data_IF_534918911752
#
_entry.id   IF_534918911752
#
_cell.length_a   1.000
_cell.length_b   1.000
_cell.length_c   1.000
_cell.angle_alpha   90.00
_cell.angle_beta   90.00
_cell.angle_gamma   90.00
#
_symmetry.space_group_name_H-M   'P 1'
#
loop_
_entity.id
_entity.type
_entity.pdbx_description
1 polymer ?
2 non-polymer ?
3 water ?
#
# COMPACT_ATOMS: atom_id res chain seq x y z
N UNK A 2 -9.06 28.87 5.60
CA UNK A 2 -9.84 27.78 6.26
C UNK A 2 -9.88 27.93 7.77
N UNK A 3 -11.05 27.76 8.37
CA UNK A 3 -11.14 27.75 9.82
C UNK A 3 -10.86 26.33 10.38
N UNK A 4 -10.74 26.23 11.69
CA UNK A 4 -10.34 24.99 12.35
C UNK A 4 -11.32 23.85 12.11
N UNK A 5 -12.61 24.16 12.14
CA UNK A 5 -13.63 23.14 11.97
C UNK A 5 -13.61 22.57 10.53
N UNK A 6 -13.32 23.41 9.54
CA UNK A 6 -13.17 22.93 8.15
C UNK A 6 -11.91 22.09 7.97
N UNK A 7 -10.81 22.54 8.58
CA UNK A 7 -9.55 21.77 8.53
C UNK A 7 -9.71 20.38 9.15
N UNK A 8 -10.34 20.34 10.33
CA UNK A 8 -10.64 19.11 11.03
C UNK A 8 -11.50 18.15 10.21
N UNK A 9 -12.58 18.67 9.63
CA UNK A 9 -13.43 17.87 8.73
C UNK A 9 -12.60 17.26 7.59
N UNK A 10 -11.79 18.09 6.95
CA UNK A 10 -11.01 17.67 5.79
C UNK A 10 -9.90 16.68 6.14
N UNK A 11 -9.38 16.80 7.36
CA UNK A 11 -8.42 15.84 7.91
C UNK A 11 -9.03 14.45 7.98
N UNK A 12 -10.22 14.36 8.54
CA UNK A 12 -10.91 13.11 8.62
C UNK A 12 -11.31 12.57 7.24
N UNK A 13 -11.71 13.45 6.31
CA UNK A 13 -11.99 13.04 4.92
C UNK A 13 -10.74 12.48 4.26
N UNK A 14 -9.59 13.11 4.49
CA UNK A 14 -8.35 12.62 3.87
C UNK A 14 -7.94 11.27 4.43
N UNK A 15 -8.10 11.08 5.73
CA UNK A 15 -7.81 9.80 6.35
C UNK A 15 -8.70 8.69 5.74
N UNK A 16 -10.00 8.96 5.61
CA UNK A 16 -10.94 7.98 5.05
C UNK A 16 -10.60 7.66 3.60
N UNK A 17 -10.17 8.66 2.83
CA UNK A 17 -9.78 8.45 1.42
C UNK A 17 -8.37 7.86 1.28
N UNK A 18 -7.63 7.76 2.39
CA UNK A 18 -6.24 7.31 2.38
C UNK A 18 -5.40 8.21 1.49
N UNK A 19 -5.62 9.51 1.62
CA UNK A 19 -4.90 10.53 0.87
C UNK A 19 -3.98 11.21 1.88
N UNK A 20 -2.82 10.59 2.09
CA UNK A 20 -1.88 11.01 3.12
C UNK A 20 -1.12 12.29 2.78
N UNK A 21 -0.95 12.64 1.49
CA UNK A 21 -0.31 13.92 1.14
C UNK A 21 -1.22 15.10 1.49
N UNK A 22 -2.53 14.96 1.25
CA UNK A 22 -3.49 15.99 1.65
C UNK A 22 -3.57 16.09 3.17
N UNK A 23 -3.48 14.94 3.85
CA UNK A 23 -3.51 14.90 5.30
C UNK A 23 -2.33 15.70 5.85
N UNK A 24 -1.15 15.42 5.31
CA UNK A 24 0.08 16.09 5.71
C UNK A 24 -0.01 17.58 5.44
N UNK A 25 -0.49 17.93 4.26
CA UNK A 25 -0.79 19.32 3.90
C UNK A 25 -1.73 20.02 4.88
N UNK A 26 -2.83 19.36 5.21
CA UNK A 26 -3.81 19.89 6.14
C UNK A 26 -3.23 20.08 7.54
N UNK A 27 -2.47 19.09 8.00
CA UNK A 27 -1.89 19.14 9.34
C UNK A 27 -0.90 20.30 9.45
N UNK A 28 -0.15 20.55 8.38
CA UNK A 28 0.72 21.72 8.29
C UNK A 28 -0.06 23.04 8.35
N UNK A 29 -1.18 23.11 7.64
CA UNK A 29 -2.07 24.27 7.73
C UNK A 29 -2.66 24.43 9.14
N UNK A 30 -2.98 23.32 9.81
CA UNK A 30 -3.61 23.39 11.12
C UNK A 30 -2.69 23.99 12.20
N UNK A 31 -1.38 23.80 12.07
CA UNK A 31 -0.43 24.19 13.11
C UNK A 31 -0.58 25.66 13.54
N UNK A 32 -0.78 26.53 12.56
CA UNK A 32 -0.92 27.97 12.78
C UNK A 32 -2.04 28.29 13.76
N UNK A 33 -3.08 27.46 13.77
CA UNK A 33 -4.31 27.75 14.53
C UNK A 33 -4.36 27.20 15.96
N UNK A 34 -3.52 26.22 16.27
CA UNK A 34 -3.61 25.50 17.53
C UNK A 34 -3.44 26.38 18.77
N UNK A 35 -2.49 27.31 18.72
CA UNK A 35 -2.12 28.16 19.86
C UNK A 35 -3.28 29.06 20.31
N UNK A 36 -4.05 29.54 19.34
CA UNK A 36 -5.18 30.44 19.62
C UNK A 36 -6.47 29.78 20.11
N UNK A 37 -6.54 28.45 20.07
CA UNK A 37 -7.78 27.73 20.41
C UNK A 37 -8.16 27.80 21.90
N UNK A 38 -9.47 27.75 22.20
CA UNK A 38 -9.84 27.57 23.57
C UNK A 38 -9.40 26.19 24.07
N UNK A 39 -9.11 26.15 25.36
CA UNK A 39 -8.68 24.94 26.07
C UNK A 39 -9.50 23.70 25.70
N UNK A 40 -10.83 23.80 25.76
CA UNK A 40 -11.66 22.63 25.51
C UNK A 40 -11.58 22.17 24.07
N UNK A 41 -11.53 23.12 23.13
CA UNK A 41 -11.37 22.78 21.72
C UNK A 41 -10.07 22.04 21.49
N UNK A 42 -9.01 22.51 22.12
CA UNK A 42 -7.71 21.88 22.00
C UNK A 42 -7.72 20.45 22.57
N UNK A 43 -8.33 20.26 23.75
CA UNK A 43 -8.49 18.92 24.33
C UNK A 43 -9.25 17.96 23.40
N UNK A 44 -10.32 18.44 22.79
CA UNK A 44 -11.07 17.63 21.83
C UNK A 44 -10.22 17.19 20.65
N UNK A 45 -9.45 18.13 20.10
CA UNK A 45 -8.62 17.84 18.93
C UNK A 45 -7.51 16.86 19.25
N UNK A 46 -6.88 17.00 20.41
CA UNK A 46 -5.86 16.07 20.81
C UNK A 46 -6.39 14.63 20.96
N UNK A 47 -7.60 14.48 21.49
CA UNK A 47 -8.19 13.15 21.65
C UNK A 47 -8.55 12.56 20.29
N UNK A 48 -9.07 13.40 19.41
CA UNK A 48 -9.34 12.98 18.03
C UNK A 48 -8.05 12.54 17.33
N UNK A 49 -6.94 13.27 17.54
CA UNK A 49 -5.64 12.91 16.93
C UNK A 49 -5.16 11.54 17.39
N UNK A 50 -5.42 11.18 18.64
CA UNK A 50 -5.03 9.85 19.13
C UNK A 50 -5.74 8.76 18.33
N UNK A 51 -7.02 8.98 18.03
CA UNK A 51 -7.81 8.04 17.24
C UNK A 51 -7.43 8.05 15.74
N UNK A 52 -7.09 9.22 15.20
CA UNK A 52 -6.63 9.34 13.83
C UNK A 52 -5.32 8.59 13.65
N UNK A 53 -4.43 8.72 14.62
CA UNK A 53 -3.14 8.05 14.57
C UNK A 53 -3.32 6.52 14.60
N UNK A 54 -4.30 6.02 15.36
CA UNK A 54 -4.58 4.57 15.38
C UNK A 54 -4.98 4.07 14.00
N UNK A 55 -5.82 4.82 13.31
CA UNK A 55 -6.21 4.50 11.94
C UNK A 55 -5.01 4.43 10.98
N UNK A 56 -4.16 5.45 10.97
CA UNK A 56 -3.04 5.44 10.01
C UNK A 56 -1.97 4.42 10.37
N UNK A 57 -1.82 4.17 11.67
CA UNK A 57 -0.92 3.11 12.13
C UNK A 57 -1.39 1.75 11.62
N UNK A 58 -2.70 1.47 11.66
CA UNK A 58 -3.24 0.23 11.07
C UNK A 58 -2.99 0.17 9.55
N UNK A 59 -3.17 1.29 8.88
CA UNK A 59 -2.81 1.37 7.48
C UNK A 59 -1.33 1.04 7.26
N UNK A 60 -0.43 1.60 8.07
CA UNK A 60 1.00 1.35 7.90
C UNK A 60 1.31 -0.16 8.01
N UNK A 61 0.67 -0.81 8.97
CA UNK A 61 0.82 -2.25 9.16
C UNK A 61 0.34 -3.05 7.93
N UNK A 62 -0.80 -2.66 7.38
CA UNK A 62 -1.30 -3.26 6.16
C UNK A 62 -0.36 -3.06 4.96
N UNK A 63 0.28 -1.90 4.85
CA UNK A 63 1.23 -1.68 3.76
C UNK A 63 2.46 -2.57 3.90
N UNK A 64 2.94 -2.72 5.12
CA UNK A 64 4.09 -3.59 5.32
C UNK A 64 3.72 -5.03 5.03
N UNK A 65 2.48 -5.41 5.35
CA UNK A 65 2.04 -6.77 5.05
C UNK A 65 1.91 -6.97 3.55
N UNK A 66 1.45 -5.95 2.83
CA UNK A 66 1.45 -6.02 1.37
C UNK A 66 2.87 -6.08 0.78
N UNK A 67 3.80 -5.34 1.37
CA UNK A 67 5.20 -5.47 0.98
C UNK A 67 5.71 -6.91 1.16
N UNK A 68 5.29 -7.57 2.22
CA UNK A 68 5.74 -8.93 2.53
C UNK A 68 5.21 -9.94 1.52
N UNK A 69 3.93 -9.82 1.16
CA UNK A 69 3.37 -10.62 0.09
C UNK A 69 4.14 -10.44 -1.22
N UNK A 70 4.46 -9.19 -1.56
CA UNK A 70 5.23 -8.92 -2.77
C UNK A 70 6.61 -9.59 -2.73
N UNK A 71 7.26 -9.55 -1.57
CA UNK A 71 8.54 -10.22 -1.42
C UNK A 71 8.46 -11.72 -1.70
N UNK A 72 7.40 -12.37 -1.20
CA UNK A 72 7.12 -13.76 -1.52
C UNK A 72 6.93 -13.99 -3.01
N UNK A 73 6.16 -13.11 -3.65
CA UNK A 73 5.90 -13.25 -5.10
C UNK A 73 7.18 -13.05 -5.90
N UNK A 74 7.98 -12.07 -5.47
CA UNK A 74 9.28 -11.85 -6.06
C UNK A 74 10.18 -13.10 -5.97
N UNK A 75 10.28 -13.69 -4.78
CA UNK A 75 11.03 -14.94 -4.61
C UNK A 75 10.54 -16.03 -5.53
N UNK A 76 9.22 -16.19 -5.61
CA UNK A 76 8.64 -17.22 -6.46
C UNK A 76 8.94 -16.95 -7.97
N UNK A 77 8.86 -15.69 -8.40
CA UNK A 77 9.24 -15.34 -9.78
C UNK A 77 10.74 -15.41 -10.05
N UNK A 78 11.58 -15.37 -9.03
CA UNK A 78 13.04 -15.46 -9.23
C UNK A 78 13.60 -16.89 -9.20
N UNK A 79 12.77 -17.88 -8.91
CA UNK A 79 13.25 -19.26 -8.79
C UNK A 79 13.92 -19.77 -10.06
N UNK B 1 -6.61 -30.51 -14.72
CA UNK B 1 -6.01 -29.34 -14.02
C UNK B 1 -5.81 -28.18 -14.97
N UNK B 2 -5.38 -27.05 -14.41
CA UNK B 2 -5.25 -25.81 -15.15
C UNK B 2 -4.03 -25.90 -16.07
N UNK B 3 -4.18 -25.50 -17.33
CA UNK B 3 -3.06 -25.53 -18.28
C UNK B 3 -2.16 -24.29 -18.18
N UNK B 4 -0.99 -24.37 -18.83
CA UNK B 4 0.00 -23.29 -18.75
C UNK B 4 -0.51 -21.98 -19.32
N UNK B 5 -1.23 -22.02 -20.43
CA UNK B 5 -1.82 -20.79 -21.01
C UNK B 5 -2.84 -20.12 -20.08
N UNK B 6 -3.66 -20.92 -19.42
CA UNK B 6 -4.66 -20.38 -18.50
C UNK B 6 -3.97 -19.76 -17.29
N UNK B 7 -3.00 -20.48 -16.74
CA UNK B 7 -2.24 -19.99 -15.60
C UNK B 7 -1.56 -18.64 -15.90
N UNK B 8 -0.86 -18.56 -17.03
CA UNK B 8 -0.20 -17.33 -17.46
C UNK B 8 -1.17 -16.15 -17.61
N UNK B 9 -2.34 -16.41 -18.20
CA UNK B 9 -3.38 -15.38 -18.35
C UNK B 9 -3.80 -14.87 -16.98
N UNK B 10 -4.02 -15.79 -16.07
CA UNK B 10 -4.51 -15.46 -14.75
C UNK B 10 -3.46 -14.78 -13.93
N UNK B 11 -2.19 -15.11 -14.18
CA UNK B 11 -1.08 -14.47 -13.51
C UNK B 11 -1.05 -12.99 -13.85
N UNK B 12 -1.20 -12.66 -15.13
CA UNK B 12 -1.24 -11.27 -15.55
C UNK B 12 -2.48 -10.54 -15.06
N UNK B 13 -3.62 -11.21 -15.08
CA UNK B 13 -4.85 -10.66 -14.49
C UNK B 13 -4.67 -10.32 -13.02
N UNK B 14 -4.10 -11.24 -12.25
CA UNK B 14 -3.86 -11.01 -10.83
C UNK B 14 -2.92 -9.83 -10.56
N UNK B 15 -1.88 -9.69 -11.39
CA UNK B 15 -0.94 -8.58 -11.29
C UNK B 15 -1.65 -7.26 -11.57
N UNK B 16 -2.49 -7.22 -12.60
CA UNK B 16 -3.27 -6.03 -12.87
C UNK B 16 -4.22 -5.67 -11.72
N UNK B 17 -4.87 -6.68 -11.14
CA UNK B 17 -5.73 -6.48 -9.96
C UNK B 17 -4.93 -6.12 -8.70
N UNK B 18 -3.62 -6.31 -8.74
CA UNK B 18 -2.77 -6.17 -7.56
C UNK B 18 -3.13 -7.20 -6.47
N UNK B 19 -3.58 -8.38 -6.90
CA UNK B 19 -3.95 -9.47 -6.00
C UNK B 19 -2.77 -10.42 -5.85
N UNK B 20 -1.89 -10.07 -4.92
CA UNK B 20 -0.62 -10.78 -4.81
C UNK B 20 -0.76 -12.13 -4.14
N UNK B 21 -1.82 -12.33 -3.37
CA UNK B 21 -2.03 -13.61 -2.71
C UNK B 21 -2.42 -14.67 -3.74
N UNK B 22 -3.32 -14.30 -4.64
CA UNK B 22 -3.71 -15.15 -5.75
C UNK B 22 -2.53 -15.38 -6.73
N UNK B 23 -1.74 -14.34 -6.97
CA UNK B 23 -0.50 -14.48 -7.78
C UNK B 23 0.38 -15.60 -7.25
N UNK B 24 0.63 -15.58 -5.93
CA UNK B 24 1.40 -16.65 -5.28
C UNK B 24 0.84 -18.01 -5.54
N UNK B 25 -0.47 -18.15 -5.38
CA UNK B 25 -1.09 -19.43 -5.53
C UNK B 25 -0.91 -19.94 -6.95
N UNK B 26 -1.09 -19.03 -7.91
CA UNK B 26 -0.92 -19.34 -9.35
C UNK B 26 0.53 -19.75 -9.72
N UNK B 27 1.51 -19.02 -9.20
CA UNK B 27 2.94 -19.35 -9.41
C UNK B 27 3.29 -20.73 -8.84
N UNK B 28 2.71 -21.05 -7.68
CA UNK B 28 2.89 -22.37 -7.07
C UNK B 28 2.30 -23.51 -7.91
N UNK B 29 1.16 -23.28 -8.56
CA UNK B 29 0.60 -24.26 -9.49
C UNK B 29 1.40 -24.34 -10.80
N UNK B 30 1.93 -23.21 -11.24
CA UNK B 30 2.74 -23.18 -12.44
C UNK B 30 4.05 -23.95 -12.27
N UNK B 31 4.58 -23.93 -11.05
CA UNK B 31 5.88 -24.54 -10.73
C UNK B 31 5.92 -25.98 -11.25
N UNK B 32 4.81 -26.70 -11.12
CA UNK B 32 4.71 -28.09 -11.57
C UNK B 32 4.91 -28.26 -13.09
N UNK B 33 4.64 -27.22 -13.88
CA UNK B 33 4.57 -27.34 -15.35
C UNK B 33 5.85 -26.88 -16.08
N UNK B 34 6.67 -26.09 -15.40
CA UNK B 34 7.82 -25.43 -16.01
C UNK B 34 8.85 -26.38 -16.63
N UNK B 35 9.11 -27.52 -15.99
CA UNK B 35 10.11 -28.48 -16.52
C UNK B 35 9.70 -29.25 -17.80
N UNK B 36 8.41 -29.38 -18.07
CA UNK B 36 7.93 -30.11 -19.24
C UNK B 36 7.72 -29.27 -20.48
N UNK B 37 7.94 -27.96 -20.37
CA UNK B 37 7.64 -27.08 -21.47
C UNK B 37 8.68 -27.24 -22.59
N UNK B 38 8.28 -26.94 -23.83
CA UNK B 38 9.32 -26.82 -24.85
C UNK B 38 10.26 -25.66 -24.52
N UNK B 39 11.51 -25.75 -24.95
CA UNK B 39 12.51 -24.75 -24.61
C UNK B 39 12.06 -23.30 -24.95
N UNK B 40 11.44 -23.12 -26.11
CA UNK B 40 11.08 -21.77 -26.55
C UNK B 40 9.94 -21.19 -25.72
N UNK B 41 9.03 -22.06 -25.29
CA UNK B 41 7.93 -21.64 -24.41
C UNK B 41 8.48 -21.23 -23.03
N UNK B 42 9.40 -22.02 -22.47
CA UNK B 42 10.03 -21.67 -21.20
C UNK B 42 10.76 -20.32 -21.30
N UNK B 43 11.60 -20.17 -22.31
CA UNK B 43 12.24 -18.89 -22.58
C UNK B 43 11.27 -17.71 -22.57
N UNK B 44 10.18 -17.81 -23.30
CA UNK B 44 9.23 -16.68 -23.34
C UNK B 44 8.60 -16.38 -21.97
N UNK B 45 8.28 -17.42 -21.20
CA UNK B 45 7.71 -17.23 -19.88
C UNK B 45 8.73 -16.54 -18.98
N UNK B 46 9.99 -16.96 -19.05
CA UNK B 46 11.02 -16.37 -18.22
C UNK B 46 11.21 -14.88 -18.56
N UNK B 47 11.10 -14.51 -19.84
CA UNK B 47 11.22 -13.11 -20.23
C UNK B 47 10.04 -12.31 -19.73
N UNK B 48 8.86 -12.90 -19.80
CA UNK B 48 7.66 -12.22 -19.29
C UNK B 48 7.73 -12.06 -17.76
N UNK B 49 8.26 -13.05 -17.08
CA UNK B 49 8.46 -12.97 -15.62
C UNK B 49 9.37 -11.82 -15.25
N UNK B 50 10.32 -11.49 -16.10
CA UNK B 50 11.16 -10.35 -15.87
C UNK B 50 10.31 -9.06 -15.88
N UNK B 51 9.38 -8.96 -16.81
CA UNK B 51 8.53 -7.77 -16.91
C UNK B 51 7.55 -7.72 -15.75
N UNK B 52 7.07 -8.89 -15.34
CA UNK B 52 6.18 -9.01 -14.19
C UNK B 52 6.86 -8.60 -12.89
N UNK B 53 8.13 -8.99 -12.72
CA UNK B 53 8.93 -8.57 -11.57
C UNK B 53 9.06 -7.04 -11.48
N UNK B 54 9.27 -6.38 -12.62
CA UNK B 54 9.39 -4.92 -12.68
C UNK B 54 8.11 -4.27 -12.22
N UNK B 55 6.98 -4.80 -12.69
CA UNK B 55 5.67 -4.28 -12.30
C UNK B 55 5.49 -4.35 -10.78
N UNK B 56 5.77 -5.51 -10.18
CA UNK B 56 5.54 -5.62 -8.75
C UNK B 56 6.58 -4.84 -7.94
N UNK B 57 7.80 -4.67 -8.46
CA UNK B 57 8.81 -3.84 -7.77
C UNK B 57 8.41 -2.37 -7.74
N UNK B 58 7.86 -1.89 -8.85
CA UNK B 58 7.34 -0.55 -8.96
C UNK B 58 6.33 -0.33 -7.83
N UNK B 59 5.44 -1.29 -7.64
CA UNK B 59 4.39 -1.21 -6.60
C UNK B 59 4.99 -1.23 -5.20
N UNK B 60 5.95 -2.13 -4.96
CA UNK B 60 6.71 -2.18 -3.71
C UNK B 60 7.33 -0.83 -3.32
N UNK B 61 7.99 -0.19 -4.26
CA UNK B 61 8.62 1.08 -3.96
C UNK B 61 7.54 2.14 -3.66
N UNK B 62 6.41 2.08 -4.38
CA UNK B 62 5.28 2.97 -4.13
C UNK B 62 4.61 2.76 -2.75
N UNK B 63 4.58 1.52 -2.27
CA UNK B 63 4.11 1.24 -0.91
C UNK B 63 5.04 1.80 0.18
N UNK B 64 6.34 1.67 -0.03
CA UNK B 64 7.31 2.29 0.88
C UNK B 64 7.16 3.81 0.93
N UNK B 65 6.94 4.42 -0.23
CA UNK B 65 6.71 5.87 -0.34
C UNK B 65 5.51 6.28 0.51
N UNK B 66 4.41 5.52 0.39
CA UNK B 66 3.17 5.83 1.11
C UNK B 66 3.38 5.72 2.65
N UNK B 67 4.10 4.69 3.08
CA UNK B 67 4.50 4.52 4.48
C UNK B 67 5.33 5.70 4.99
N UNK B 68 6.22 6.21 4.16
CA UNK B 68 6.98 7.40 4.57
C UNK B 68 6.13 8.67 4.71
N UNK B 69 5.08 8.84 3.89
CA UNK B 69 4.17 9.95 4.05
C UNK B 69 3.38 9.78 5.36
N UNK B 70 2.97 8.54 5.64
CA UNK B 70 2.28 8.25 6.90
C UNK B 70 3.15 8.61 8.10
N UNK B 71 4.45 8.26 8.04
CA UNK B 71 5.37 8.54 9.15
C UNK B 71 5.45 10.05 9.39
N UNK B 72 5.47 10.82 8.30
CA UNK B 72 5.49 12.28 8.40
C UNK B 72 4.22 12.80 9.01
N UNK B 73 3.08 12.22 8.62
CA UNK B 73 1.78 12.66 9.17
C UNK B 73 1.74 12.38 10.67
N UNK B 74 2.20 11.20 11.08
CA UNK B 74 2.33 10.87 12.51
C UNK B 74 3.05 11.92 13.37
N UNK B 75 4.10 12.54 12.83
CA UNK B 75 4.82 13.55 13.57
C UNK B 75 3.90 14.65 14.07
N UNK B 76 2.89 15.04 13.29
CA UNK B 76 1.87 15.99 13.79
C UNK B 76 0.77 15.37 14.67
N UNK B 77 0.42 14.12 14.45
CA UNK B 77 -0.67 13.51 15.23
C UNK B 77 -0.27 12.94 16.60
N UNK B 78 1.03 12.66 16.78
CA UNK B 78 1.52 11.93 17.97
C UNK B 78 1.55 12.75 19.27
N UNK B 79 1.76 12.01 20.37
CA UNK B 79 2.19 12.51 21.70
C UNK B 79 1.08 12.46 22.73
X LIG C 1 10.76 9.12 13.42
X LIG C 1 10.65 8.11 12.28
X LIG C 1 10.87 6.68 12.79
X LIG C 1 9.38 8.25 11.69
#
# INVERSE_FOLDING_TARGET
>A
GMNIDEIERKIDEAIEKEDYETLLSLLNKRKELMEGLPKDKLSEILEKDRKRLEIIEKRKTALFQEINVIREARSSLQK
>B
GMNIDEIERKIDEAIEKEDYETLLSLLNKRKELMEGLPKDKLSEILEKDRKRLEIIEKRKTALFQEINVIREARSSLQK
>C hetero
1 IPA C1 C2 C3 O2
#
